data_IF_733588880338
#
_entry.id   IF_733588880338
#
_cell.length_a   1.000
_cell.length_b   1.000
_cell.length_c   1.000
_cell.angle_alpha   90.00
_cell.angle_beta   90.00
_cell.angle_gamma   90.00
#
_symmetry.space_group_name_H-M   'P 1'
#
loop_
_entity.id
_entity.type
_entity.pdbx_description
1 polymer ?
#
# COMPACT_ATOMS: atom_id res chain seq x y z
N UNK A 1 5.83 -24.32 -1.01
CA UNK A 1 5.49 -25.34 -0.37
C UNK A 1 6.14 -24.33 1.02
N UNK A 2 5.02 -23.83 1.92
CA UNK A 2 5.44 -23.27 2.97
C UNK A 2 5.27 -24.34 4.22
N UNK A 3 6.69 -24.43 4.87
CA UNK A 3 7.01 -24.94 6.40
C UNK A 3 6.50 -24.24 7.07
N UNK A 4 5.15 -24.37 8.03
CA UNK A 4 4.71 -23.82 9.22
C UNK A 4 4.74 -24.34 10.15
N UNK A 5 6.44 -24.37 10.90
CA UNK A 5 6.15 -24.51 12.32
C UNK A 5 5.44 -24.00 13.69
N UNK A 6 4.28 -24.67 13.84
CA UNK A 6 3.45 -24.17 14.76
C UNK A 6 4.08 -24.65 15.96
N UNK A 7 4.99 -23.45 16.59
CA UNK A 7 5.22 -23.69 17.80
C UNK A 7 4.14 -23.85 19.04
N UNK A 8 4.67 -24.45 20.50
CA UNK A 8 3.65 -24.40 21.47
C UNK A 8 3.62 -22.74 21.90
N UNK A 9 2.67 -22.70 22.32
CA UNK A 9 2.37 -20.98 22.23
C UNK A 9 2.88 -20.46 23.61
N UNK A 10 4.48 -20.11 23.73
CA UNK A 10 5.17 -19.91 24.31
C UNK A 10 4.91 -17.72 24.69
N UNK A 11 4.51 -17.49 25.62
CA UNK A 11 4.27 -15.93 25.81
C UNK A 11 5.54 -15.14 24.74
N UNK A 12 4.89 -14.73 23.34
CA UNK A 12 5.59 -14.12 22.45
C UNK A 12 5.72 -12.83 23.45
N UNK A 13 6.72 -11.84 23.84
CA UNK A 13 6.85 -10.89 24.53
C UNK A 13 6.88 -9.56 23.42
N UNK A 14 6.06 -9.23 22.46
CA UNK A 14 5.52 -8.21 21.36
C UNK A 14 5.43 -6.76 21.97
N UNK A 15 6.85 -6.14 21.71
CA UNK A 15 6.68 -4.66 21.82
C UNK A 15 5.28 -4.16 21.47
N UNK A 16 4.94 -3.20 22.30
CA UNK A 16 3.70 -2.35 21.49
C UNK A 16 4.61 -1.50 20.50
N UNK A 17 3.49 -1.76 19.51
CA UNK A 17 3.71 -0.96 18.31
C UNK A 17 2.32 0.61 18.39
N UNK A 18 2.85 1.85 18.03
CA UNK A 18 2.03 2.98 18.24
C UNK A 18 1.41 2.72 16.50
N UNK A 19 0.22 3.00 16.97
CA UNK A 19 -1.04 3.19 15.38
C UNK A 19 -1.67 4.17 15.99
N UNK A 20 -1.97 4.78 14.53
CA UNK A 20 -2.92 6.07 14.17
C UNK A 20 -4.40 5.03 13.90
N UNK A 21 -5.45 6.03 14.64
CA UNK A 21 -6.74 5.91 14.76
C UNK A 21 -7.31 6.93 14.18
N UNK A 22 -7.82 7.25 13.09
CA UNK A 22 -8.35 8.72 12.75
C UNK A 22 -10.10 8.59 12.71
N UNK A 23 -10.67 7.70 12.52
CA UNK A 23 -12.01 7.12 13.42
C UNK A 23 -12.13 6.03 13.45
N UNK A 24 -13.26 6.27 14.33
CA UNK A 24 -14.21 4.91 14.58
C UNK A 24 -15.35 5.69 15.49
N UNK A 25 -16.33 4.57 14.61
CA UNK A 25 -17.56 4.33 14.62
C UNK A 25 -18.67 3.34 14.64
N UNK A 26 -19.67 3.21 15.21
CA UNK A 26 -20.47 2.18 16.11
C UNK A 26 -21.40 2.72 14.60
N UNK A 27 -21.65 1.43 14.26
CA UNK A 27 -22.36 1.35 12.92
C UNK A 27 -23.83 1.03 13.57
N UNK A 28 -23.85 -0.47 14.24
CA UNK A 28 -24.80 -1.27 14.50
C UNK A 28 -24.42 -2.04 16.24
N UNK A 29 -25.31 -1.95 16.72
CA UNK A 29 -25.11 -3.15 18.25
C UNK A 29 -26.32 -4.09 18.24
N UNK A 30 -26.42 -4.99 18.09
CA UNK A 30 -27.21 -6.02 18.42
C UNK A 30 -27.30 -6.56 19.47
N UNK A 31 -28.39 -6.82 20.66
CA UNK A 31 -28.04 -7.47 22.09
C UNK A 31 -28.04 -8.80 21.63
N UNK A 32 -28.41 -9.69 22.80
CA UNK A 32 -28.17 -11.40 22.89
C UNK A 32 -27.17 -11.81 23.75
N UNK A 33 -27.28 -12.92 24.21
CA UNK A 33 -26.30 -14.19 24.74
C UNK A 33 -24.36 -13.58 24.51
N UNK A 34 -24.66 -13.04 23.06
CA UNK A 34 -23.34 -12.68 22.51
C UNK A 34 -23.46 -11.05 21.75
N UNK A 35 -23.63 -10.12 22.13
CA UNK A 35 -24.13 -9.41 21.51
C UNK A 35 -22.62 -8.91 20.45
N UNK A 36 -23.04 -8.27 19.54
CA UNK A 36 -22.37 -8.38 18.46
C UNK A 36 -22.45 -6.29 18.06
N UNK A 37 -21.20 -5.91 17.52
CA UNK A 37 -20.92 -4.51 17.30
C UNK A 37 -20.02 -4.36 15.72
N UNK A 38 -21.00 -3.67 14.86
CA UNK A 38 -20.36 -3.54 13.92
C UNK A 38 -19.55 -2.04 13.65
N UNK A 39 -18.58 -1.90 13.45
CA UNK A 39 -17.84 -0.78 13.90
C UNK A 39 -16.92 -0.43 12.76
N UNK A 40 -16.99 0.65 11.76
CA UNK A 40 -16.37 1.39 10.93
C UNK A 40 -15.03 2.11 11.55
N UNK A 41 -14.08 1.80 11.08
CA UNK A 41 -12.89 1.57 11.43
C UNK A 41 -11.84 2.39 10.46
N UNK A 42 -11.61 3.83 10.34
CA UNK A 42 -10.15 4.30 9.54
C UNK A 42 -8.91 4.61 10.26
N UNK A 43 -7.84 3.40 9.77
CA UNK A 43 -6.07 3.66 10.47
C UNK A 43 -5.38 3.54 9.42
N UNK A 44 -4.24 4.06 9.99
CA UNK A 44 -3.29 3.58 9.06
C UNK A 44 -2.44 2.53 9.24
N UNK A 45 -1.36 2.13 8.50
CA UNK A 45 -1.16 0.72 7.73
C UNK A 45 -0.08 0.39 9.62
N UNK A 46 -0.54 -1.11 9.30
CA UNK A 46 0.24 -1.87 10.14
C UNK A 46 -0.57 -1.86 11.34
N UNK A 47 -1.68 -1.22 11.79
CA UNK A 47 -2.62 -1.74 12.77
C UNK A 47 -3.76 -3.03 12.77
N UNK A 48 -3.70 -3.83 13.60
CA UNK A 48 -4.35 -5.32 14.03
C UNK A 48 -5.87 -4.80 14.18
N UNK A 49 -6.52 -5.39 13.68
CA UNK A 49 -7.68 -4.39 13.50
C UNK A 49 -8.44 -5.72 14.77
N UNK A 50 -8.12 -6.83 14.84
CA UNK A 50 -8.55 -7.87 16.00
C UNK A 50 -7.85 -7.37 17.09
N UNK A 51 -6.85 -6.36 17.48
CA UNK A 51 -6.41 -6.01 18.82
C UNK A 51 -7.35 -4.76 19.26
N UNK A 52 -7.93 -4.01 18.59
CA UNK A 52 -9.18 -3.36 17.94
C UNK A 52 -10.35 -3.76 18.80
N UNK A 53 -10.85 -5.10 18.30
CA UNK A 53 -12.09 -5.66 18.79
C UNK A 53 -11.66 -5.45 20.33
N UNK A 54 -10.76 -6.57 20.27
CA UNK A 54 -10.23 -7.25 21.44
C UNK A 54 -10.18 -6.09 22.99
N UNK A 55 -9.49 -4.47 22.61
CA UNK A 55 -9.53 -3.67 23.53
C UNK A 55 -10.84 -2.85 23.68
N UNK A 56 -11.96 -3.01 22.44
CA UNK A 56 -13.39 -2.41 22.57
C UNK A 56 -13.94 -3.23 23.55
N UNK A 57 -13.90 -4.63 23.30
CA UNK A 57 -14.90 -5.64 24.04
C UNK A 57 -14.20 -5.55 25.55
N UNK A 58 -13.06 -5.37 26.02
CA UNK A 58 -12.36 -5.17 27.08
C UNK A 58 -12.87 -3.86 27.79
N UNK A 59 -12.94 -2.49 27.26
CA UNK A 59 -13.52 -1.53 27.56
C UNK A 59 -15.06 -1.30 27.64
N UNK A 60 -15.98 -2.39 27.19
CA UNK A 60 -17.12 -2.62 27.37
C UNK A 60 -17.51 -3.09 29.06
N UNK A 61 -16.74 -4.34 28.80
CA UNK A 61 -17.40 -5.04 30.55
C UNK A 61 -16.41 -4.41 31.39
N UNK A 62 -15.16 -3.41 31.28
CA UNK A 62 -14.79 -3.46 32.89
C UNK A 62 -14.84 -1.61 32.73
N UNK A 63 -15.62 -0.62 33.46
CA UNK A 63 -15.89 0.67 34.20
C UNK A 63 -14.32 0.86 34.24
N UNK A 64 -13.62 2.31 33.74
CA UNK A 64 -12.61 2.98 33.99
C UNK A 64 -12.16 2.93 35.11
N UNK A 65 -12.96 3.19 36.40
CA UNK A 65 -12.62 3.09 37.93
C UNK A 65 -11.85 1.59 38.28
N UNK A 66 -11.98 0.72 37.97
CA UNK A 66 -11.42 -0.90 38.11
C UNK A 66 -10.43 -1.14 37.18
N UNK A 67 -9.90 -0.31 36.42
CA UNK A 67 -8.88 -0.86 35.72
C UNK A 67 -7.30 -0.83 37.03
N UNK A 68 -7.59 -2.41 37.06
CA UNK A 68 -5.76 -1.88 37.89
C UNK A 68 -4.82 -2.51 36.66
N UNK A 69 -3.38 -1.63 37.63
CA UNK A 69 -2.23 -1.94 36.32
C UNK A 69 -1.69 -2.87 36.03
N UNK A 70 -2.12 -4.02 36.75
CA UNK A 70 -2.26 -5.19 36.32
C UNK A 70 -2.19 -5.71 34.57
N UNK A 71 -2.97 -4.95 33.82
CA UNK A 71 -3.82 -4.87 32.80
C UNK A 71 -4.69 -6.45 32.61
N UNK A 72 -4.93 -7.07 34.03
CA UNK A 72 -5.90 -8.36 33.76
C UNK A 72 -7.36 -7.32 34.24
N UNK A 73 -8.21 -7.56 32.81
CA UNK A 73 -9.11 -7.09 33.11
C UNK A 73 -10.50 -8.48 33.81
N UNK A 74 -11.35 -7.93 34.70
CA UNK A 74 -12.09 -8.82 34.93
C UNK A 74 -13.50 -7.92 35.30
N UNK A 75 -14.54 -8.84 35.17
CA UNK A 75 -16.10 -8.72 35.12
C UNK A 75 -16.06 -8.45 36.49
N UNK A 76 -17.48 -7.67 36.73
CA UNK A 76 -17.87 -7.86 38.13
C UNK A 76 -18.42 -8.91 39.15
N UNK A 77 -18.06 -10.44 38.33
CA UNK A 77 -18.09 -11.44 38.78
C UNK A 77 -16.44 -11.92 39.23
N UNK A 78 -15.73 -10.95 38.53
CA UNK A 78 -14.01 -11.85 38.91
C UNK A 78 -13.49 -12.57 38.36
N UNK A 79 -14.46 -12.71 36.99
CA UNK A 79 -13.46 -13.54 35.99
C UNK A 79 -12.87 -12.80 34.96
N UNK A 80 -11.85 -13.20 34.47
CA UNK A 80 -11.33 -12.49 33.22
C UNK A 80 -11.72 -12.11 31.55
N UNK A 81 -12.18 -11.02 32.07
CA UNK A 81 -12.61 -10.56 30.39
C UNK A 81 -11.72 -10.88 29.50
N UNK A 82 -12.48 -11.78 28.38
CA UNK A 82 -11.70 -11.81 27.40
C UNK A 82 -11.66 -11.18 26.01
N UNK A 83 -12.26 -9.98 26.51
CA UNK A 83 -12.56 -8.47 25.28
C UNK A 83 -13.39 -9.56 23.98
N UNK A 84 -13.29 -8.42 23.31
CA UNK A 84 -14.11 -8.86 21.97
C UNK A 84 -13.69 -9.25 21.18
N UNK A 85 -14.30 -10.59 20.24
CA UNK A 85 -13.71 -11.35 19.10
C UNK A 85 -14.23 -10.77 17.97
N UNK A 86 -13.37 -10.59 17.00
CA UNK A 86 -13.26 -10.26 15.57
C UNK A 86 -13.84 -11.28 14.39
N UNK A 87 -15.34 -11.00 14.12
CA UNK A 87 -16.25 -12.18 14.02
C UNK A 87 -16.04 -11.88 12.03
N UNK A 88 -16.51 -10.87 11.87
CA UNK A 88 -15.85 -11.18 10.35
C UNK A 88 -15.41 -9.31 10.23
N UNK A 89 -14.69 -9.46 9.03
CA UNK A 89 -13.92 -8.21 8.62
C UNK A 89 -13.82 -7.88 7.07
N UNK A 90 -14.80 -6.26 6.67
CA UNK A 90 -14.73 -5.98 5.11
C UNK A 90 -14.01 -5.09 5.18
N UNK A 91 -12.83 -4.58 4.09
CA UNK A 91 -11.73 -3.65 3.79
C UNK A 91 -12.50 -3.17 3.11
N UNK A 92 -13.21 -1.95 3.13
CA UNK A 92 -13.29 -1.28 2.00
C UNK A 92 -12.15 -0.27 1.26
N UNK A 93 -11.58 -0.04 1.99
CA UNK A 93 -10.46 0.60 1.14
C UNK A 93 -8.61 0.53 1.85
N UNK A 94 -7.74 0.62 1.08
CA UNK A 94 -6.47 0.24 1.09
C UNK A 94 -5.61 1.75 0.28
N UNK A 95 -5.54 2.34 1.35
CA UNK A 95 -4.56 3.62 0.73
C UNK A 95 -5.63 4.04 -0.18
N UNK A 96 -5.42 4.24 -1.53
CA UNK A 96 -5.73 4.94 -2.49
C UNK A 96 -6.48 3.87 -3.22
N UNK A 97 -6.71 2.64 -2.95
CA UNK A 97 -7.44 1.81 -3.43
C UNK A 97 -8.67 1.00 -2.60
N UNK A 98 -10.06 1.34 -3.63
CA UNK A 98 -11.41 1.47 -2.97
C UNK A 98 -11.74 -0.19 -3.56
N UNK A 99 -12.19 -1.05 -2.79
CA UNK A 99 -12.98 -2.77 -2.46
C UNK A 99 -13.84 -2.51 -4.09
N UNK A 100 -14.53 -1.29 -4.32
CA UNK A 100 -15.20 -1.51 -5.82
C UNK A 100 -14.27 -1.93 -7.16
N UNK A 101 -13.02 -1.39 -6.69
CA UNK A 101 -12.39 -1.53 -7.60
C UNK A 101 -11.32 -2.49 -8.10
N UNK A 102 -11.30 -3.47 -6.90
CA UNK A 102 -10.77 -4.27 -6.83
C UNK A 102 -11.51 -5.52 -7.50
N UNK A 103 -10.66 -6.73 -7.65
CA UNK A 103 -11.19 -7.95 -8.90
C UNK A 103 -11.10 -9.26 -8.34
N UNK A 104 -11.85 -9.95 -8.00
CA UNK A 104 -11.27 -11.15 -7.83
C UNK A 104 -10.71 -12.45 -9.07
N UNK A 105 -10.23 -13.54 -8.42
CA UNK A 105 -9.25 -14.17 -9.53
C UNK A 105 -10.39 -14.54 -10.75
N UNK A 106 -11.34 -14.87 -10.81
CA UNK A 106 -11.82 -15.52 -11.59
C UNK A 106 -12.61 -13.86 -12.51
N UNK A 107 -12.39 -13.29 -12.25
CA UNK A 107 -12.99 -11.53 -12.87
C UNK A 107 -11.29 -11.54 -13.83
N UNK A 108 -9.99 -11.59 -13.13
CA UNK A 108 -8.99 -11.27 -13.70
C UNK A 108 -9.03 -12.27 -14.39
N UNK A 109 -9.11 -13.95 -14.57
CA UNK A 109 -8.95 -14.65 -15.72
C UNK A 109 -9.81 -14.40 -16.75
N UNK A 110 -11.07 -14.15 -16.65
CA UNK A 110 -11.61 -13.54 -17.56
C UNK A 110 -11.53 -12.72 -18.52
N UNK A 111 -10.69 -11.25 -18.04
CA UNK A 111 -9.99 -10.69 -18.66
C UNK A 111 -8.92 -10.48 -19.40
N UNK A 112 -7.87 -11.89 -18.71
CA UNK A 112 -6.38 -12.33 -19.10
C UNK A 112 -6.91 -13.66 -20.21
N UNK A 113 -7.24 -12.76 -21.47
CA UNK A 113 -6.87 -13.16 -22.78
C UNK A 113 -5.75 -14.10 -22.97
N UNK A 114 -5.33 -15.02 -23.77
CA UNK A 114 -4.69 -15.93 -24.25
C UNK A 114 -3.44 -14.79 -24.85
N UNK A 115 -4.03 -14.12 -25.73
CA UNK A 115 -3.47 -13.12 -26.36
C UNK A 115 -2.78 -12.12 -25.71
N UNK A 116 -3.00 -11.63 -24.46
CA UNK A 116 -2.28 -10.63 -23.59
C UNK A 116 -1.25 -11.29 -23.09
N UNK A 117 -1.14 -12.81 -22.67
CA UNK A 117 -0.29 -12.99 -22.06
C UNK A 117 1.23 -13.60 -23.02
N UNK A 118 0.49 -13.78 -23.92
CA UNK A 118 1.56 -14.18 -25.08
C UNK A 118 2.50 -12.75 -25.43
N UNK A 119 1.21 -11.49 -25.69
CA UNK A 119 2.27 -10.51 -25.86
C UNK A 119 3.11 -9.97 -24.66
N UNK A 120 2.55 -10.40 -23.47
CA UNK A 120 3.75 -10.21 -22.15
C UNK A 120 5.07 -11.15 -21.84
N UNK A 121 5.03 -12.12 -23.39
CA UNK A 121 6.46 -12.94 -23.48
C UNK A 121 6.08 -13.76 -22.08
N UNK A 122 4.72 -14.00 -21.24
CA UNK A 122 5.01 -15.09 -20.44
C UNK A 122 4.62 -16.98 -20.80
N UNK A 123 4.09 -16.45 -22.12
CA UNK A 123 3.53 -17.98 -22.65
C UNK A 123 4.58 -18.28 -24.14
N UNK A 124 4.48 -19.32 -23.92
CA UNK A 124 5.55 -20.10 -25.29
C UNK A 124 4.48 -20.63 -26.15
N UNK A 125 4.05 -20.81 -26.96
CA UNK A 125 3.59 -21.87 -28.11
C UNK A 125 3.31 -23.39 -27.78
N UNK A 126 4.36 -24.25 -27.12
CA UNK A 126 4.27 -25.31 -26.41
C UNK A 126 3.25 -25.80 -25.73
N UNK A 127 2.28 -24.72 -24.81
CA UNK A 127 1.50 -25.00 -24.00
C UNK A 127 -0.08 -24.71 -24.79
N UNK A 128 -0.43 -25.41 -26.18
CA UNK A 128 -1.45 -25.05 -26.96
C UNK A 128 -1.97 -26.04 -27.20
N UNK A 129 -1.89 -27.34 -26.22
CA UNK A 129 -2.57 -28.36 -27.41
C UNK A 129 -3.89 -29.51 -25.82
N UNK A 130 -3.64 -28.16 -24.96
CA UNK A 130 -4.22 -28.88 -23.48
C UNK A 130 -5.40 -27.99 -23.18
N UNK A 131 -5.79 -26.91 -23.87
CA UNK A 131 -7.03 -25.65 -23.37
C UNK A 131 -7.77 -25.46 -24.85
N UNK A 132 -8.71 -26.43 -25.17
CA UNK A 132 -9.70 -25.46 -26.14
C UNK A 132 -11.04 -24.61 -25.31
N UNK A 133 -10.55 -23.34 -24.98
CA UNK A 133 -11.47 -22.37 -24.60
C UNK A 133 -11.81 -21.42 -25.78
N UNK A 134 -13.24 -21.27 -26.04
CA UNK A 134 -13.69 -20.77 -27.54
C UNK A 134 -13.57 -19.28 -26.83
N UNK A 135 -12.50 -18.83 -28.34
CA UNK A 135 -12.35 -17.54 -27.62
C UNK A 135 -13.17 -16.57 -28.14
N UNK A 136 -14.08 -15.58 -27.52
CA UNK A 136 -14.82 -14.87 -27.57
C UNK A 136 -13.77 -12.98 -27.55
N UNK A 137 -13.87 -13.04 -28.88
CA UNK A 137 -13.06 -11.34 -29.07
C UNK A 137 -13.85 -10.49 -28.66
N UNK A 138 -13.36 -10.39 -27.45
CA UNK A 138 -13.09 -8.64 -26.87
C UNK A 138 -12.12 -8.44 -26.64
N UNK A 139 -11.50 -6.93 -26.73
CA UNK A 139 -10.17 -6.07 -26.66
C UNK A 139 -10.19 -6.20 -25.08
N UNK A 140 -9.49 -6.56 -24.80
CA UNK A 140 -9.02 -7.14 -23.23
C UNK A 140 -7.77 -5.94 -23.10
N UNK A 141 -8.32 -4.81 -22.89
CA UNK A 141 -7.68 -4.11 -21.69
C UNK A 141 -7.08 -4.72 -20.44
N UNK A 142 -5.76 -4.93 -20.04
CA UNK A 142 -4.82 -5.40 -18.89
C UNK A 142 -5.46 -4.78 -17.92
N UNK A 143 -6.40 -5.71 -17.05
CA UNK A 143 -6.68 -5.03 -15.73
C UNK A 143 -5.46 -4.44 -14.81
N UNK A 144 -4.17 -4.66 -15.13
CA UNK A 144 -2.85 -4.22 -14.38
C UNK A 144 -2.92 -2.99 -14.49
N UNK A 145 -2.82 -1.95 -13.40
CA UNK A 145 -2.66 -0.40 -13.55
C UNK A 145 -0.75 -0.56 -13.64
N UNK A 146 -0.66 0.45 -14.31
CA UNK A 146 0.67 0.88 -14.25
C UNK A 146 1.64 1.24 -13.12
N UNK A 147 3.06 0.90 -13.02
CA UNK A 147 3.78 1.20 -12.04
C UNK A 147 3.29 3.18 -11.33
N UNK A 148 3.55 3.58 -12.48
CA UNK A 148 3.31 4.89 -12.62
C UNK A 148 1.73 5.26 -12.01
N UNK A 149 0.51 4.89 -12.23
CA UNK A 149 -0.71 5.03 -11.18
C UNK A 149 -0.48 5.01 -9.94
N UNK A 150 0.26 3.99 -9.18
CA UNK A 150 0.51 3.84 -7.90
C UNK A 150 1.53 4.71 -6.63
N UNK A 151 1.81 5.30 -7.68
CA UNK A 151 3.00 6.35 -7.26
C UNK A 151 2.26 8.05 -7.76
N UNK A 152 1.56 8.25 -8.40
CA UNK A 152 0.78 10.02 -8.65
C UNK A 152 0.82 10.58 -7.35
N UNK A 153 0.69 9.70 -5.95
CA UNK A 153 0.68 10.62 -5.07
C UNK A 153 2.47 11.46 -4.60
N UNK A 154 3.63 10.84 -5.25
CA UNK A 154 4.90 11.51 -5.06
C UNK A 154 4.83 12.12 -6.31
N UNK A 155 5.36 13.55 -6.30
CA UNK A 155 6.33 14.33 -6.79
C UNK A 155 6.93 13.65 -7.98
N UNK A 156 6.92 14.71 -9.34
CA UNK A 156 8.31 14.10 -10.14
C UNK A 156 8.96 15.18 -10.82
N UNK A 157 9.65 14.49 -11.31
CA UNK A 157 11.21 15.27 -12.31
C UNK A 157 11.16 14.84 -13.39
N UNK A 158 11.32 15.37 -14.39
CA UNK A 158 11.95 15.23 -15.94
C UNK A 158 12.85 15.64 -16.26
N UNK A 159 13.75 14.83 -16.51
CA UNK A 159 15.22 14.28 -17.00
C UNK A 159 15.34 14.67 -18.39
N UNK A 160 16.73 15.74 -19.06
CA UNK A 160 17.24 16.03 -20.28
C UNK A 160 17.61 14.07 -20.65
N UNK A 161 17.26 14.17 -22.23
CA UNK A 161 17.87 12.70 -22.12
C UNK A 161 18.97 12.10 -22.03
N UNK A 162 20.02 12.75 -22.24
CA UNK A 162 21.62 12.58 -22.19
C UNK A 162 21.52 11.78 -20.61
N UNK A 163 20.77 12.90 -19.54
CA UNK A 163 20.99 12.78 -18.14
C UNK A 163 20.10 11.29 -17.60
N UNK A 164 19.07 11.29 -18.38
CA UNK A 164 18.02 10.04 -17.79
C UNK A 164 18.53 8.87 -18.02
N UNK A 165 19.65 8.76 -19.68
CA UNK A 165 20.07 7.85 -20.08
C UNK A 165 21.37 7.30 -19.22
N UNK A 166 22.13 8.37 -18.45
CA UNK A 166 23.63 8.24 -17.66
C UNK A 166 22.83 7.68 -16.32
N UNK A 167 21.42 8.14 -15.63
CA UNK A 167 20.94 7.85 -14.58
C UNK A 167 20.31 6.17 -14.64
N UNK A 168 19.77 5.76 -15.38
CA UNK A 168 19.88 4.39 -16.03
C UNK A 168 20.93 3.99 -15.78
N UNK A 169 21.77 4.00 -16.15
CA UNK A 169 22.88 3.29 -16.61
C UNK A 169 24.20 3.16 -15.22
N UNK A 170 24.15 4.23 -14.75
CA UNK A 170 24.90 4.75 -13.53
C UNK A 170 24.04 4.64 -12.21
N UNK A 171 23.02 4.35 -11.90
CA UNK A 171 22.41 4.55 -11.09
C UNK A 171 22.26 5.99 -10.67
N UNK A 172 22.89 7.38 -10.79
CA UNK A 172 23.13 8.31 -10.09
C UNK A 172 23.11 9.48 -11.01
N UNK A 173 22.91 10.28 -10.78
CA UNK A 173 23.05 11.83 -11.89
C UNK A 173 22.95 13.44 -10.84
N UNK A 174 23.57 14.28 -11.01
CA UNK A 174 23.27 15.53 -10.55
C UNK A 174 22.70 16.42 -11.52
N UNK A 175 22.09 17.19 -10.91
CA UNK A 175 20.79 17.52 -11.38
C UNK A 175 21.18 19.06 -11.00
N UNK A 176 20.98 20.37 -12.10
CA UNK A 176 21.08 21.80 -11.59
C UNK A 176 19.04 21.59 -11.42
N UNK A 177 18.41 23.11 -10.54
CA UNK A 177 17.40 22.93 -10.45
C UNK A 177 16.87 23.73 -11.70
N UNK A 178 17.27 24.50 -12.66
CA UNK A 178 17.19 24.56 -14.06
C UNK A 178 16.92 23.68 -15.02
N UNK A 179 17.84 22.81 -14.50
CA UNK A 179 17.31 22.01 -15.91
C UNK A 179 16.33 20.49 -15.71
N UNK A 180 15.79 20.49 -14.84
CA UNK A 180 14.46 19.88 -14.49
C UNK A 180 13.38 20.33 -14.27
N UNK A 181 12.34 19.90 -15.41
CA UNK A 181 10.83 20.07 -14.62
C UNK A 181 10.24 19.26 -14.22
N UNK A 182 9.64 20.00 -12.49
CA UNK A 182 9.29 19.52 -11.54
C UNK A 182 8.15 19.47 -11.34
N UNK A 183 7.02 19.05 -10.72
CA UNK A 183 5.72 18.81 -10.44
C UNK A 183 5.42 18.57 -9.38
N UNK A 184 4.75 19.31 -8.48
CA UNK A 184 4.66 18.68 -7.03
C UNK A 184 3.02 17.93 -7.37
N UNK A 185 2.93 17.29 -5.93
CA UNK A 185 2.00 16.11 -5.68
C UNK A 185 0.54 17.04 -6.56
N UNK A 186 0.20 16.05 -6.87
CA UNK A 186 -1.04 16.56 -7.66
C UNK A 186 -1.18 17.87 -9.10
N UNK A 187 -0.43 17.82 -9.51
CA UNK A 187 -0.32 18.80 -10.34
C UNK A 187 0.62 18.31 -11.93
N UNK A 188 -0.39 17.91 -12.61
CA UNK A 188 -0.59 17.59 -14.03
C UNK A 188 0.52 18.65 -15.59
N UNK A 189 0.99 19.50 -14.70
CA UNK A 189 1.51 19.86 -15.80
C UNK A 189 2.92 20.82 -14.98
N UNK A 190 4.23 20.50 -15.29
CA UNK A 190 5.54 20.58 -14.70
C UNK A 190 5.33 22.19 -14.82
N UNK A 191 5.92 22.95 -13.66
CA UNK A 191 6.69 24.54 -13.57
C UNK A 191 7.87 24.35 -13.20
N UNK A 192 8.61 25.24 -13.91
CA UNK A 192 9.92 25.74 -13.65
C UNK A 192 9.65 25.70 -12.45
N UNK A 193 10.92 25.84 -11.43
CA UNK A 193 11.30 26.14 -9.98
C UNK A 193 10.65 25.51 -8.97
N UNK A 194 9.73 24.15 -9.07
CA UNK A 194 9.25 23.70 -8.22
C UNK A 194 10.63 23.50 -7.24
N UNK A 195 10.64 23.41 -5.51
CA UNK A 195 11.69 22.98 -5.02
C UNK A 195 11.63 21.65 -4.24
N UNK A 196 12.47 21.11 -5.03
CA UNK A 196 12.95 19.57 -4.24
C UNK A 196 12.98 19.37 -2.85
N UNK A 197 12.52 19.05 -2.27
CA UNK A 197 12.76 19.14 -0.15
C UNK A 197 13.70 17.55 -0.32
N UNK A 198 14.95 17.77 0.34
CA UNK A 198 15.97 16.64 0.63
C UNK A 198 15.04 15.78 1.41
N UNK A 199 15.18 14.50 0.88
CA UNK A 199 15.12 12.91 1.38
C UNK A 199 13.78 12.96 0.72
N UNK A 200 13.05 13.26 -0.37
CA UNK A 200 11.79 13.37 -0.61
C UNK A 200 11.84 12.12 -1.69
N UNK A 201 11.35 11.61 -1.83
CA UNK A 201 10.30 10.38 -3.19
C UNK A 201 10.04 10.97 -3.88
N UNK A 202 10.80 10.84 -5.23
CA UNK A 202 10.51 11.64 -6.44
C UNK A 202 10.13 10.36 -7.49
N UNK A 203 9.50 10.71 -8.59
CA UNK A 203 9.39 9.96 -9.53
C UNK A 203 10.40 10.28 -11.16
N UNK A 204 11.03 9.74 -11.51
CA UNK A 204 12.01 10.33 -12.64
C UNK A 204 11.36 10.02 -14.08
N UNK A 205 10.97 10.69 -14.92
CA UNK A 205 11.03 10.56 -16.33
C UNK A 205 12.00 11.41 -17.41
N UNK A 206 11.88 10.76 -18.42
CA UNK A 206 12.45 10.78 -19.69
C UNK A 206 11.83 12.30 -20.13
N UNK A 207 12.71 13.59 -20.83
CA UNK A 207 11.77 14.18 -21.60
C UNK A 207 11.41 13.99 -22.75
N UNK A 208 12.08 12.94 -23.92
CA UNK A 208 11.60 12.17 -24.57
C UNK A 208 10.95 10.96 -24.59
N UNK A 209 10.11 10.78 -23.50
CA UNK A 209 9.30 9.85 -23.12
C UNK A 209 7.99 9.73 -22.06
N UNK A 210 7.16 9.55 -22.20
CA UNK A 210 6.56 9.23 -21.11
C UNK A 210 6.71 8.55 -20.18
N UNK A 211 6.90 7.16 -20.18
CA UNK A 211 7.33 6.69 -19.74
C UNK A 211 8.09 6.66 -17.98
N UNK A 212 7.69 6.28 -17.14
CA UNK A 212 8.51 6.36 -16.00
C UNK A 212 9.86 5.41 -15.91
N UNK A 213 10.91 6.07 -15.60
CA UNK A 213 12.11 5.30 -15.54
C UNK A 213 12.47 4.80 -13.86
N UNK A 214 11.57 5.00 -13.22
CA UNK A 214 12.11 4.85 -11.60
C UNK A 214 11.61 5.66 -10.54
N UNK A 215 12.10 5.13 -9.27
CA UNK A 215 12.04 5.90 -8.36
C UNK A 215 13.37 6.48 -7.85
N UNK A 216 13.53 7.60 -7.12
CA UNK A 216 14.73 8.58 -6.68
C UNK A 216 14.65 8.86 -5.48
N UNK A 217 15.41 9.17 -4.51
CA UNK A 217 15.55 9.65 -3.30
C UNK A 217 16.04 11.45 -3.66
N UNK A 218 15.69 12.37 -3.39
CA UNK A 218 16.66 13.58 -3.82
C UNK A 218 17.68 13.82 -2.79
N UNK A 219 18.99 13.59 -3.18
CA UNK A 219 19.83 14.47 -1.85
C UNK A 219 20.11 15.84 -1.94
N UNK A 220 20.63 16.73 -1.45
CA UNK A 220 20.78 18.01 -1.79
C UNK A 220 22.28 18.31 -1.60
N UNK A 221 22.67 18.50 -2.46
CA UNK A 221 24.55 19.22 -2.36
C UNK A 221 24.71 20.18 -1.54
N UNK A 222 25.37 19.85 -0.15
CA UNK A 222 25.95 20.62 0.88
C UNK A 222 26.42 22.23 0.38
N UNK A 223 27.16 22.53 -0.58
CA UNK A 223 27.77 23.16 -1.17
C UNK A 223 26.77 24.24 -2.39
N UNK A 224 25.75 23.77 -2.84
CA UNK A 224 24.90 24.32 -4.00
C UNK A 224 23.10 24.29 -3.76
N UNK A 225 22.55 25.32 -2.92
CA UNK A 225 20.92 25.03 -3.11
C UNK A 225 20.07 24.84 -4.25
N UNK A 226 20.89 25.23 -5.40
CA UNK A 226 20.10 24.95 -6.55
C UNK A 226 20.49 23.55 -7.12
N UNK A 227 21.78 22.34 -6.86
CA UNK A 227 22.26 21.09 -7.61
C UNK A 227 21.63 20.23 -6.28
N UNK A 228 21.15 18.89 -7.26
CA UNK A 228 20.34 17.71 -6.27
C UNK A 228 21.08 16.92 -7.42
N UNK A 229 21.18 15.96 -6.14
CA UNK A 229 21.70 14.40 -6.22
C UNK A 229 20.54 13.22 -6.84
N UNK A 230 20.38 12.81 -8.00
CA UNK A 230 19.02 12.07 -7.93
C UNK A 230 19.82 10.53 -7.97
N UNK A 231 19.90 9.61 -6.76
CA UNK A 231 19.77 7.85 -7.04
C UNK A 231 18.99 7.57 -6.95
N UNK A 232 19.33 6.44 -8.08
CA UNK A 232 17.90 5.33 -8.73
C UNK A 232 17.91 4.72 -7.41
N UNK A 233 16.47 4.28 -6.91
CA UNK A 233 16.20 3.48 -6.24
C UNK A 233 15.80 2.11 -6.85
N UNK A 234 15.82 1.05 -6.85
CA UNK A 234 15.49 -0.34 -7.05
C UNK A 234 14.25 -0.73 -5.84
N UNK A 235 13.27 -0.84 -6.54
CA UNK A 235 12.22 -1.34 -5.66
C UNK A 235 12.58 -2.94 -5.34
N UNK A 236 13.34 -3.30 -4.07
CA UNK A 236 13.72 -4.53 -3.31
C UNK A 236 12.60 -4.90 -2.13
#
# INVERSE_FOLDING_TARGET
MAICRFALPQPVNITPRRVSISQIQLQELTGGDFPEATVRVVCGAGTYIRSIARECGEALLVPRELQDSTRELRNPAGELCVGGTLTELERSRSGAFEASASLDFDEIRDKLDVRCLARLGVWSAAFSDAFSVPCAQQKGESPLQTVDSVLQHLPFAVLPPMKAQHWLSCGIVSVAAEDVLIAAEGQTAPKQHAALVHGESIRVFCASSPELLGISKVEQQDESPQRFVLRKRIFV
#
